data_IF_431814333055
#
_entry.id   IF_431814333055
#
_cell.length_a   1.000
_cell.length_b   1.000
_cell.length_c   1.000
_cell.angle_alpha   90.00
_cell.angle_beta   90.00
_cell.angle_gamma   90.00
#
_symmetry.space_group_name_H-M   'P 1'
#
loop_
_entity.id
_entity.type
_entity.pdbx_description
1 polymer ?
#
# COMPACT_ATOMS: atom_id res chain seq x y z
N UNK A 1 32.63 35.00 -26.05
CA UNK A 1 32.34 33.80 -25.91
C UNK A 1 30.53 33.74 -25.47
N UNK A 2 29.73 32.85 -26.40
CA UNK A 2 28.48 32.90 -25.71
C UNK A 2 28.14 31.68 -24.45
N UNK A 3 27.23 32.46 -23.28
CA UNK A 3 27.28 31.82 -22.52
C UNK A 3 27.00 30.37 -22.53
N UNK A 4 27.12 29.48 -21.86
CA UNK A 4 27.34 28.17 -21.38
C UNK A 4 25.55 27.82 -21.56
N UNK A 5 25.55 26.75 -21.83
CA UNK A 5 23.87 26.34 -21.73
C UNK A 5 23.61 25.87 -20.09
N UNK A 6 22.89 26.57 -19.10
CA UNK A 6 23.06 26.58 -18.21
C UNK A 6 22.23 24.53 -17.48
N UNK A 7 22.82 24.05 -16.69
CA UNK A 7 22.31 22.58 -16.34
C UNK A 7 20.97 22.50 -15.83
N UNK A 8 19.74 22.07 -16.09
CA UNK A 8 18.28 21.77 -15.75
C UNK A 8 18.37 20.85 -14.82
N UNK A 9 18.43 21.62 -14.04
CA UNK A 9 18.41 20.64 -12.41
C UNK A 9 16.65 20.53 -12.76
N UNK A 10 16.76 18.31 -12.29
CA UNK A 10 15.68 17.48 -12.10
C UNK A 10 15.23 18.27 -10.98
N UNK A 11 13.28 17.94 -10.87
CA UNK A 11 12.35 17.81 -10.00
C UNK A 11 11.77 16.70 -9.14
N UNK A 12 11.80 16.54 -7.97
CA UNK A 12 10.88 15.67 -7.82
C UNK A 12 9.41 16.02 -8.20
N UNK A 13 9.54 14.17 -8.79
CA UNK A 13 8.05 13.91 -9.28
C UNK A 13 6.85 13.85 -8.32
N UNK A 14 5.34 14.36 -8.59
CA UNK A 14 4.69 14.99 -7.56
C UNK A 14 3.95 13.62 -6.94
N UNK A 15 4.41 12.78 -7.43
CA UNK A 15 3.81 10.84 -6.71
C UNK A 15 4.81 11.26 -5.65
N UNK A 16 6.15 11.62 -5.82
CA UNK A 16 7.41 11.28 -4.69
C UNK A 16 6.84 12.49 -3.52
N UNK A 17 6.81 13.19 -3.89
CA UNK A 17 6.22 14.81 -3.18
C UNK A 17 5.39 14.39 -2.33
N UNK A 18 4.24 13.98 -2.57
CA UNK A 18 3.11 13.35 -1.96
C UNK A 18 3.38 12.15 -0.84
N UNK A 19 4.01 11.07 -1.80
CA UNK A 19 4.37 9.92 -0.74
C UNK A 19 5.17 10.66 0.73
N UNK A 20 6.16 10.95 0.28
CA UNK A 20 7.03 11.71 1.36
C UNK A 20 6.07 12.46 2.70
N UNK A 21 4.98 13.06 1.84
CA UNK A 21 3.90 14.07 3.07
C UNK A 21 3.63 13.23 3.83
N UNK A 22 2.94 12.01 3.15
CA UNK A 22 1.99 10.68 3.54
C UNK A 22 3.06 9.96 4.76
N UNK A 23 4.14 9.78 4.08
CA UNK A 23 5.39 9.30 5.05
C UNK A 23 5.65 9.89 6.52
N UNK A 24 6.14 11.61 6.61
CA UNK A 24 6.11 12.51 7.52
C UNK A 24 5.32 12.43 8.23
N UNK A 25 3.97 12.40 7.63
CA UNK A 25 2.51 12.78 8.86
C UNK A 25 2.36 11.62 9.24
N UNK A 26 2.56 10.23 9.24
CA UNK A 26 2.28 9.07 9.87
C UNK A 26 3.43 8.36 10.67
N UNK A 27 4.88 9.26 10.32
CA UNK A 27 5.86 8.91 11.09
C UNK A 27 5.76 9.85 12.31
N UNK A 28 5.02 10.89 12.41
CA UNK A 28 4.89 12.22 13.01
C UNK A 28 3.74 11.95 14.34
N UNK A 29 3.10 10.65 13.71
CA UNK A 29 2.03 10.37 14.91
C UNK A 29 2.52 8.56 15.22
N UNK A 30 3.70 8.27 15.12
CA UNK A 30 4.33 7.33 15.58
C UNK A 30 3.87 6.12 14.88
N UNK A 31 3.60 5.97 13.89
CA UNK A 31 4.08 4.46 12.78
C UNK A 31 4.91 4.93 12.05
N UNK A 32 5.20 3.42 12.19
CA UNK A 32 6.85 2.88 11.38
C UNK A 32 6.09 2.46 9.99
N UNK A 33 7.23 3.11 9.12
CA UNK A 33 7.13 3.20 7.41
C UNK A 33 8.22 1.59 7.08
N UNK A 34 7.52 0.96 6.54
CA UNK A 34 7.69 -0.33 5.69
C UNK A 34 8.09 -0.49 4.62
N UNK A 35 9.16 -0.67 3.53
CA UNK A 35 9.14 -1.02 2.35
C UNK A 35 9.24 -2.00 2.27
N UNK A 36 8.34 -2.76 0.70
CA UNK A 36 8.48 -4.78 0.95
C UNK A 36 8.32 -4.47 -0.66
N UNK A 37 8.75 -5.93 -0.99
CA UNK A 37 8.66 -6.30 -2.31
C UNK A 37 7.31 -6.22 -2.81
N UNK A 38 7.76 -5.58 -4.37
CA UNK A 38 6.91 -5.41 -5.27
C UNK A 38 6.33 -7.09 -6.43
N UNK A 39 7.26 -7.93 -6.08
CA UNK A 39 6.96 -9.53 -6.65
C UNK A 39 6.88 -9.27 -5.21
N UNK A 40 5.68 -10.20 -5.42
CA UNK A 40 5.19 -10.99 -3.96
C UNK A 40 4.34 -12.16 -4.26
N UNK A 41 4.34 -13.24 -3.34
CA UNK A 41 4.41 -14.88 -3.69
C UNK A 41 2.63 -14.84 -3.08
N UNK A 42 1.95 -15.87 -3.22
CA UNK A 42 0.22 -15.96 -3.64
C UNK A 42 0.16 -16.06 -1.88
N UNK A 43 0.70 -16.17 -1.21
CA UNK A 43 0.59 -16.49 0.58
C UNK A 43 0.36 -15.13 1.02
N UNK A 44 1.49 -14.27 0.91
CA UNK A 44 1.50 -12.73 1.89
C UNK A 44 0.20 -12.05 0.44
N UNK A 45 0.31 -12.46 -0.63
CA UNK A 45 -0.93 -11.62 -1.51
C UNK A 45 -2.37 -11.95 -1.24
N UNK A 46 -2.53 -13.20 -0.24
CA UNK A 46 -3.40 -13.65 -0.47
C UNK A 46 -4.13 -14.60 0.94
N UNK A 47 -3.38 -15.35 0.73
CA UNK A 47 -3.94 -16.93 1.52
C UNK A 47 -4.02 -16.09 3.18
N UNK A 48 -2.88 -15.80 3.47
CA UNK A 48 -2.73 -15.28 4.69
C UNK A 48 -3.41 -14.00 5.40
N UNK A 49 -3.86 -13.27 4.40
CA UNK A 49 -5.08 -12.12 4.71
C UNK A 49 -6.45 -13.10 4.64
N UNK A 50 -6.52 -13.84 4.75
CA UNK A 50 -8.03 -14.60 4.86
C UNK A 50 -8.60 -14.38 3.31
N UNK A 51 -7.72 -15.03 2.29
CA UNK A 51 -8.04 -15.08 0.85
C UNK A 51 -7.98 -16.37 -0.28
N UNK A 52 -8.70 -17.43 0.35
CA UNK A 52 -8.05 -18.83 -0.05
C UNK A 52 -8.39 -18.71 -1.54
N UNK A 53 -7.99 -19.74 -2.13
CA UNK A 53 -7.87 -20.16 -3.16
C UNK A 53 -9.35 -19.67 -4.20
N UNK A 54 -10.11 -20.68 -3.88
CA UNK A 54 -11.88 -20.52 -4.03
C UNK A 54 -12.41 -19.13 -3.58
N UNK A 55 -11.62 -17.97 -2.57
CA UNK A 55 -12.56 -17.09 -2.04
C UNK A 55 -13.02 -15.94 -3.35
N UNK A 56 -14.02 -15.89 -3.43
CA UNK A 56 -14.55 -15.25 -4.65
C UNK A 56 -13.77 -13.45 -5.35
N UNK A 57 -13.45 -12.76 -3.91
CA UNK A 57 -12.36 -11.60 -4.06
C UNK A 57 -11.16 -12.46 -4.48
N UNK A 58 -10.71 -13.02 -4.77
CA UNK A 58 -9.75 -13.56 -5.56
C UNK A 58 -9.94 -13.67 -7.14
N UNK A 59 -11.22 -13.70 -7.81
CA UNK A 59 -11.53 -13.45 -9.24
C UNK A 59 -11.57 -12.67 -9.47
N UNK A 60 -12.32 -11.37 -8.58
CA UNK A 60 -12.59 -10.17 -8.60
C UNK A 60 -10.92 -9.03 -8.91
N UNK A 61 -9.80 -9.75 -8.48
CA UNK A 61 -8.28 -9.57 -9.10
C UNK A 61 -7.80 -9.97 -9.92
N UNK A 62 -7.83 -9.06 -10.51
CA UNK A 62 -6.94 -9.01 -12.00
C UNK A 62 -5.53 -9.01 -11.68
N UNK A 63 -4.94 -10.18 -11.33
CA UNK A 63 -3.64 -9.94 -10.87
C UNK A 63 -2.57 -10.32 -11.87
N UNK A 64 -1.35 -10.27 -12.04
CA UNK A 64 -0.65 -10.34 -13.01
C UNK A 64 0.70 -10.93 -12.15
N UNK A 65 0.48 -12.48 -12.70
CA UNK A 65 1.29 -13.74 -12.51
C UNK A 65 2.14 -13.40 -13.24
N UNK A 66 3.89 -14.11 -13.05
CA UNK A 66 4.96 -13.57 -13.38
C UNK A 66 5.12 -15.50 -14.06
N UNK A 67 5.45 -15.35 -15.72
CA UNK A 67 6.26 -16.23 -16.41
C UNK A 67 7.03 -17.36 -15.43
N UNK A 68 7.28 -18.50 -15.52
CA UNK A 68 7.82 -19.58 -14.95
C UNK A 68 9.57 -18.77 -15.43
N UNK A 69 10.15 -18.64 -16.06
CA UNK A 69 11.49 -17.62 -16.50
C UNK A 69 11.78 -16.85 -14.68
N UNK A 70 10.96 -16.03 -14.66
CA UNK A 70 10.93 -14.83 -13.53
C UNK A 70 10.32 -15.41 -12.27
N UNK A 71 9.78 -16.26 -12.24
CA UNK A 71 9.60 -17.39 -11.14
C UNK A 71 11.13 -17.55 -10.36
N UNK A 72 11.78 -18.17 -11.25
CA UNK A 72 13.57 -18.78 -10.46
C UNK A 72 14.00 -17.47 -9.79
N UNK A 73 13.64 -16.87 -10.16
CA UNK A 73 14.55 -15.39 -8.94
C UNK A 73 14.38 -15.01 -7.27
N UNK A 74 13.35 -15.83 -7.23
CA UNK A 74 13.13 -15.88 -5.25
C UNK A 74 11.84 -16.54 -5.28
N UNK A 75 11.60 -17.38 -5.20
CA UNK A 75 10.61 -18.12 -3.94
C UNK A 75 10.72 -19.63 -3.78
N UNK A 76 10.65 -19.91 -2.88
CA UNK A 76 9.68 -21.46 -1.98
C UNK A 76 9.23 -21.86 -2.63
N UNK A 77 8.45 -20.99 -2.88
CA UNK A 77 6.44 -20.71 -2.98
C UNK A 77 6.17 -20.51 -4.13
N UNK A 78 5.20 -21.41 -5.01
CA UNK A 78 4.37 -21.46 -5.91
C UNK A 78 3.62 -19.98 -6.01
N UNK A 79 3.35 -19.40 -7.18
CA UNK A 79 2.54 -18.27 -7.21
C UNK A 79 3.42 -16.91 -7.32
N UNK A 80 4.25 -16.96 -7.85
CA UNK A 80 4.95 -15.12 -7.87
C UNK A 80 4.19 -14.68 -8.96
N UNK A 81 4.13 -13.36 -8.26
CA UNK A 81 3.10 -12.13 -8.62
C UNK A 81 3.34 -10.95 -8.40
N UNK A 82 3.04 -9.78 -9.39
CA UNK A 82 3.26 -8.67 -8.76
C UNK A 82 2.08 -8.41 -7.74
N UNK A 83 2.41 -7.56 -6.75
CA UNK A 83 1.29 -7.42 -5.66
C UNK A 83 0.35 -6.74 -6.11
N UNK A 84 -0.89 -6.89 -5.72
CA UNK A 84 -1.86 -6.27 -5.86
C UNK A 84 -2.82 -5.14 -4.92
N UNK A 85 -1.95 -5.13 -3.71
CA UNK A 85 -1.96 -3.98 -2.28
C UNK A 85 -0.61 -4.24 -1.84
N UNK A 86 -0.79 -3.68 -0.93
CA UNK A 86 0.27 -3.53 0.20
C UNK A 86 0.29 -4.40 1.40
N UNK A 87 -0.85 -4.94 1.15
CA UNK A 87 -1.56 -5.14 2.92
C UNK A 87 -0.66 -7.02 3.23
N UNK A 88 0.38 -7.16 1.93
CA UNK A 88 0.95 -7.90 2.25
C UNK A 88 2.56 -8.17 3.27
N UNK A 89 2.62 -6.90 3.25
CA UNK A 89 3.86 -5.69 4.43
C UNK A 89 3.39 -6.47 5.91
N UNK A 90 1.60 -6.20 6.38
CA UNK A 90 1.21 -6.51 7.42
C UNK A 90 1.68 -7.89 7.90
N UNK A 91 1.53 -8.93 6.68
CA UNK A 91 1.60 -10.52 7.19
C UNK A 91 3.74 -10.07 7.30
N UNK A 92 4.23 -9.96 6.48
CA UNK A 92 5.78 -10.02 6.89
C UNK A 92 6.06 -9.40 8.26
N UNK A 93 5.52 -8.18 8.35
CA UNK A 93 5.64 -7.53 9.68
C UNK A 93 5.75 -8.27 10.71
N UNK A 94 4.06 -9.09 10.90
CA UNK A 94 3.78 -9.67 12.15
C UNK A 94 4.39 -11.15 12.25
N UNK A 95 4.89 -12.11 10.97
CA UNK A 95 5.58 -12.76 11.56
C UNK A 95 6.83 -12.85 12.02
N UNK A 96 7.24 -11.65 12.16
CA UNK A 96 8.51 -11.25 13.13
C UNK A 96 8.00 -10.32 14.10
N UNK A 97 7.19 -9.75 14.52
CA UNK A 97 6.63 -8.57 15.35
C UNK A 97 5.21 -8.91 16.08
N UNK A 98 5.02 -8.67 17.32
CA UNK A 98 4.11 -8.83 18.09
C UNK A 98 3.44 -7.98 18.29
N UNK A 99 2.15 -7.57 18.61
CA UNK A 99 1.59 -6.19 19.25
C UNK A 99 2.31 -5.55 20.49
N UNK A 100 1.98 -4.31 20.68
CA UNK A 100 1.18 -3.41 19.78
C UNK A 100 1.86 -3.36 18.60
N UNK A 101 1.05 -3.23 17.27
CA UNK A 101 1.42 -2.59 15.92
C UNK A 101 1.23 -1.54 15.47
N UNK A 102 1.81 -0.43 14.58
CA UNK A 102 1.78 0.89 14.25
C UNK A 102 2.31 1.04 13.07
N UNK A 103 1.89 0.57 11.72
CA UNK A 103 2.59 0.67 10.48
C UNK A 103 2.17 1.23 9.28
N UNK A 104 2.55 1.82 8.15
CA UNK A 104 2.36 2.16 7.18
C UNK A 104 2.97 1.41 6.21
N UNK A 105 2.25 0.95 5.03
CA UNK A 105 3.25 0.38 4.27
C UNK A 105 2.96 1.13 2.47
N UNK A 106 3.57 1.89 2.32
CA UNK A 106 3.61 3.08 0.58
C UNK A 106 3.86 2.18 -0.19
N UNK A 107 3.74 2.15 -1.28
CA UNK A 107 4.31 1.34 -1.99
C UNK A 107 3.18 1.52 -3.81
N UNK A 108 3.98 0.99 -4.73
CA UNK A 108 3.58 0.83 -6.00
C UNK A 108 2.62 -0.89 -6.08
N UNK A 109 1.40 -0.91 -6.76
CA UNK A 109 0.73 -1.91 -6.51
C UNK A 109 -0.10 -2.41 -8.19
N UNK A 110 0.13 -3.37 -8.25
CA UNK A 110 -0.03 -3.95 -9.98
C UNK A 110 -1.58 -4.52 -9.69
N UNK A 111 -2.29 -3.96 -11.04
CA UNK A 111 -3.65 -5.15 -11.35
C UNK A 111 -3.95 -4.86 -12.72
N UNK A 112 -4.71 -5.61 -13.26
CA UNK A 112 -4.93 -6.19 -14.62
C UNK A 112 -6.25 -5.53 -15.36
N UNK A 113 -6.09 -3.69 -14.81
CA UNK A 113 -6.77 -3.03 -15.25
C UNK A 113 -6.97 -2.77 -17.07
N UNK A 114 -7.81 -2.59 -17.73
CA UNK A 114 -8.00 -2.17 -18.86
C UNK A 114 -7.59 -0.58 -18.62
N UNK A 115 -6.63 -0.09 -18.76
CA UNK A 115 -6.18 1.44 -19.16
C UNK A 115 -7.33 2.42 -19.70
N UNK A 116 -7.52 2.86 -18.74
CA UNK A 116 -8.53 4.40 -19.31
C UNK A 116 -8.21 5.51 -18.41
N UNK A 117 -8.82 6.42 -18.98
CA UNK A 117 -8.94 7.61 -18.12
C UNK A 117 -8.57 7.87 -16.10
N UNK A 118 -9.32 6.84 -15.45
CA UNK A 118 -9.75 6.62 -14.34
C UNK A 118 -8.83 5.42 -13.49
N UNK A 119 -8.30 4.60 -14.44
CA UNK A 119 -7.42 3.14 -14.22
C UNK A 119 -6.29 3.09 -14.74
N UNK A 120 -5.40 2.99 -13.77
CA UNK A 120 -4.00 3.08 -14.79
C UNK A 120 -3.33 1.33 -13.97
N UNK A 121 -2.77 0.35 -14.42
CA UNK A 121 -2.60 -0.67 -14.23
C UNK A 121 -1.29 -0.82 -13.17
N UNK A 122 -0.50 0.41 -13.00
CA UNK A 122 0.20 0.69 -11.83
C UNK A 122 -0.20 1.61 -10.87
N UNK A 123 -0.33 1.90 -10.04
CA UNK A 123 -0.83 2.66 -8.89
C UNK A 123 0.35 2.72 -7.84
N UNK A 124 -0.18 3.92 -6.80
CA UNK A 124 0.43 3.86 -5.46
C UNK A 124 -0.67 4.16 -4.64
N UNK A 125 -0.61 3.35 -3.36
CA UNK A 125 -1.27 2.37 -2.55
C UNK A 125 -0.44 3.21 -1.59
N UNK A 126 -1.19 3.57 -0.01
CA UNK A 126 -0.76 3.25 1.21
C UNK A 126 -2.04 2.61 1.83
N UNK A 127 -1.37 1.92 2.67
CA UNK A 127 -2.43 1.34 3.99
C UNK A 127 -1.65 1.19 5.32
N UNK A 128 -2.62 1.60 6.14
CA UNK A 128 -2.00 1.45 7.44
C UNK A 128 -2.26 -0.28 8.72
N UNK A 129 -1.83 0.13 9.50
CA UNK A 129 -1.86 -1.65 10.51
C UNK A 129 -1.87 -1.00 12.17
N UNK A 130 -3.44 -0.74 12.91
CA UNK A 130 -2.84 -0.12 14.27
C UNK A 130 -3.70 -2.16 14.83
N UNK A 131 -2.46 -2.41 15.37
CA UNK A 131 -3.28 -3.92 15.85
C UNK A 131 -2.56 -2.96 18.06
N UNK A 132 -3.29 -3.54 18.68
CA UNK A 132 -3.27 -3.32 20.50
C UNK A 132 -4.30 -2.98 20.81
N UNK A 133 -3.97 -2.94 22.36
CA UNK A 133 -5.22 -3.57 23.55
C UNK A 133 -6.11 -2.15 23.53
N UNK A 134 -7.43 -2.51 23.46
CA UNK A 134 -8.48 -1.09 23.50
C UNK A 134 -8.10 -0.21 22.23
N UNK A 135 -7.91 -0.82 21.15
CA UNK A 135 -8.10 -0.05 19.77
C UNK A 135 -9.72 0.20 19.63
N UNK A 136 -10.06 0.92 18.95
CA UNK A 136 -11.36 1.30 18.50
C UNK A 136 -11.83 2.10 17.31
N UNK A 137 -13.08 2.04 16.84
CA UNK A 137 -13.52 2.82 15.74
C UNK A 137 -13.38 4.33 16.20
N UNK A 138 -13.24 4.69 17.12
CA UNK A 138 -12.97 6.39 17.28
C UNK A 138 -11.17 6.38 17.07
N UNK A 139 -10.01 5.51 17.28
CA UNK A 139 -9.05 5.49 16.64
C UNK A 139 -8.67 5.63 15.34
N UNK A 140 -9.43 4.73 14.92
CA UNK A 140 -9.58 4.92 13.49
C UNK A 140 -9.62 6.59 12.70
N UNK A 141 -10.72 6.44 13.09
CA UNK A 141 -11.59 8.45 12.94
C UNK A 141 -10.82 8.96 12.78
N UNK A 142 -9.64 9.23 13.76
CA UNK A 142 -9.01 10.16 14.51
C UNK A 142 -8.08 9.88 13.82
N UNK A 143 -6.91 9.08 13.86
CA UNK A 143 -6.14 9.22 12.81
C UNK A 143 -6.02 9.22 11.40
N UNK A 144 -7.74 8.77 10.51
CA UNK A 144 -7.88 9.49 9.62
C UNK A 144 -7.99 10.91 9.54
N UNK A 145 -9.06 11.39 10.27
CA UNK A 145 -9.02 12.73 10.37
C UNK A 145 -7.68 13.81 10.11
N UNK A 146 -6.73 13.28 11.35
CA UNK A 146 -6.17 13.98 12.01
C UNK A 146 -4.78 13.88 10.53
N UNK A 147 -4.68 12.71 9.23
CA UNK A 147 -4.28 12.33 8.49
C UNK A 147 -4.37 13.53 7.37
N UNK A 148 -5.47 13.31 7.54
CA UNK A 148 -6.15 14.16 6.34
C UNK A 148 -6.58 15.80 6.31
N UNK A 149 -6.60 16.27 7.70
CA UNK A 149 -6.31 17.73 8.06
C UNK A 149 -4.82 18.63 7.53
N UNK A 150 -3.73 17.03 8.07
CA UNK A 150 -2.15 17.54 7.90
C UNK A 150 -1.99 17.57 6.42
N UNK A 151 -2.70 16.56 6.08
CA UNK A 151 -2.14 16.44 4.17
C UNK A 151 -3.01 17.77 3.21
N UNK A 152 -4.05 18.05 3.52
CA UNK A 152 -5.14 18.93 2.52
C UNK A 152 -4.90 20.35 3.56
N UNK A 153 -5.72 20.45 4.32
CA UNK A 153 -6.39 21.56 5.69
C UNK A 153 -6.94 21.69 6.37
N UNK A 154 -6.92 22.11 7.63
CA UNK A 154 -7.83 21.80 8.85
C UNK A 154 -9.49 21.83 8.37
N UNK A 155 -9.96 22.16 7.27
CA UNK A 155 -11.18 22.22 7.26
C UNK A 155 -12.04 21.59 6.64
N UNK A 156 -10.87 20.44 6.28
CA UNK A 156 -11.35 18.69 5.88
C UNK A 156 -11.92 17.86 6.97
N UNK A 157 -13.47 17.86 6.13
CA UNK A 157 -14.32 16.73 6.95
C UNK A 157 -14.45 15.47 6.58
N UNK A 158 -14.15 14.61 7.69
CA UNK A 158 -14.51 13.33 7.44
C UNK A 158 -15.63 12.39 7.54
N UNK A 159 -16.19 11.94 6.65
CA UNK A 159 -17.66 11.37 6.78
C UNK A 159 -17.37 9.77 6.72
N UNK A 160 -17.58 8.94 7.72
CA UNK A 160 -17.36 7.49 7.32
C UNK A 160 -18.73 7.05 6.90
N UNK A 161 -19.07 5.88 6.01
CA UNK A 161 -20.36 5.45 5.64
C UNK A 161 -20.33 3.71 5.70
N UNK A 162 -21.14 3.35 6.08
CA UNK A 162 -21.40 1.62 6.04
C UNK A 162 -21.13 1.08 4.40
N UNK A 163 -20.12 0.00 4.07
CA UNK A 163 -19.77 -0.52 3.11
C UNK A 163 -19.43 -1.50 3.64
N UNK A 164 -19.83 -2.75 2.32
CA UNK A 164 -19.34 -4.21 2.23
C UNK A 164 -18.07 -4.13 1.87
N UNK A 165 -16.84 -4.95 2.04
CA UNK A 165 -16.05 -5.15 1.02
C UNK A 165 -15.58 -6.74 1.64
N UNK A 166 -15.46 -7.34 0.40
CA UNK A 166 -15.32 -8.88 0.18
C UNK A 166 -14.22 -9.08 1.28
N UNK A 167 -12.97 -8.32 1.76
CA UNK A 167 -12.07 -8.49 2.20
C UNK A 167 -12.29 -8.77 3.91
N UNK A 168 -13.31 -8.15 4.59
CA UNK A 168 -13.89 -8.06 5.61
C UNK A 168 -14.81 -8.51 6.04
#
# INVERSE_FOLDING_TARGET
TLPGREPAFGRRHPLTIIREQVESIFEAIGFEILQGPQVEDDYHNFEALNMPEDHPARDMQDTLYLDEPLRALDTERPGTLLRTHTSGMQIRYMENHRPPVRIISPGLVYRRDNPDLTHSPMFQQVEGLLVGENITMADLKGTLECFLKELFDNDTSVTLRPSYFPYT
#
